data_IF_182267355782
#
_entry.id   IF_182267355782
#
_cell.length_a   1.000
_cell.length_b   1.000
_cell.length_c   1.000
_cell.angle_alpha   90.00
_cell.angle_beta   90.00
_cell.angle_gamma   90.00
#
_symmetry.space_group_name_H-M   'P 1'
#
loop_
_entity.id
_entity.type
_entity.pdbx_description
1 polymer ?
#
# COMPACT_ATOMS: atom_id res chain seq x y z
N UNK A 1 3.31 0.72 18.05
CA UNK A 1 2.18 1.61 17.87
C UNK A 1 1.70 0.89 16.64
N UNK A 2 0.12 0.68 17.36
CA UNK A 2 -0.40 -0.33 16.57
C UNK A 2 -1.66 0.54 15.76
N UNK A 3 -0.89 1.47 14.37
CA UNK A 3 -1.53 2.24 13.67
C UNK A 3 -1.46 2.28 12.22
N UNK A 4 -1.05 1.45 11.47
CA UNK A 4 -1.10 1.78 10.24
C UNK A 4 -0.75 0.27 9.35
N UNK A 5 -2.09 0.20 8.91
CA UNK A 5 -1.90 -1.29 7.82
C UNK A 5 -0.98 -1.21 6.66
N UNK A 6 0.60 -1.56 6.83
CA UNK A 6 1.11 -0.96 5.77
C UNK A 6 1.90 -2.55 5.49
N UNK A 7 1.72 -2.65 3.76
CA UNK A 7 2.02 -3.59 2.95
C UNK A 7 3.64 -3.41 2.53
N UNK A 8 4.17 -4.22 2.81
CA UNK A 8 5.86 -4.76 2.15
C UNK A 8 5.41 -5.27 1.28
N UNK A 9 5.43 -4.40 -0.66
CA UNK A 9 5.77 -4.79 -1.89
C UNK A 9 6.58 -4.05 -2.63
N UNK A 10 7.55 -4.92 -3.18
CA UNK A 10 8.26 -5.10 -3.96
C UNK A 10 7.74 -4.98 -5.66
N UNK A 11 8.55 -3.46 -6.14
CA UNK A 11 7.90 -3.36 -7.38
C UNK A 11 9.67 -2.97 -8.37
N UNK A 12 9.25 -3.27 -9.61
CA UNK A 12 9.75 -3.01 -10.38
C UNK A 12 9.99 -1.42 -11.43
N UNK A 13 10.70 -0.82 -10.52
CA UNK A 13 11.34 0.83 -10.49
C UNK A 13 11.78 1.44 -11.78
N UNK A 14 11.89 0.14 -12.78
CA UNK A 14 12.37 0.13 -14.21
C UNK A 14 10.90 0.75 -14.90
N UNK A 15 10.12 -0.12 -14.85
CA UNK A 15 8.90 -0.31 -15.60
C UNK A 15 7.51 1.06 -15.03
N UNK A 16 7.89 0.94 -14.01
CA UNK A 16 6.97 1.89 -13.27
C UNK A 16 7.89 3.33 -11.77
N UNK A 17 7.78 4.00 -12.72
CA UNK A 17 8.79 5.06 -12.15
C UNK A 17 7.74 6.03 -11.02
N UNK A 18 6.12 5.58 -11.31
CA UNK A 18 5.29 6.34 -10.05
C UNK A 18 4.80 5.57 -9.19
N UNK A 19 4.42 6.55 -8.20
CA UNK A 19 4.01 5.87 -6.89
C UNK A 19 2.99 5.07 -6.93
N UNK A 20 2.92 3.83 -6.64
CA UNK A 20 2.08 2.83 -6.80
C UNK A 20 0.48 3.31 -5.74
N UNK A 21 -0.48 2.88 -6.30
CA UNK A 21 -1.72 2.79 -5.40
C UNK A 21 -2.64 1.75 -6.21
N UNK A 22 -2.59 0.99 -4.58
CA UNK A 22 -3.17 -0.11 -4.56
C UNK A 22 -4.23 -0.56 -3.84
N UNK A 23 -5.35 -0.56 -4.36
CA UNK A 23 -6.79 -1.30 -3.24
C UNK A 23 -6.52 -3.08 -2.66
N UNK A 24 -6.34 -2.58 -1.31
CA UNK A 24 -5.58 -3.58 -0.57
C UNK A 24 -7.15 -3.25 1.05
N UNK A 25 -7.13 -4.86 1.26
CA UNK A 25 -8.16 -4.86 2.65
C UNK A 25 -7.09 -4.31 4.14
N UNK A 26 -8.07 -3.03 4.55
CA UNK A 26 -7.24 -2.58 5.86
C UNK A 26 -7.91 -2.96 7.01
N UNK A 27 -7.21 -4.08 7.75
CA UNK A 27 -7.62 -5.00 8.98
C UNK A 27 -8.17 -4.06 9.96
N UNK A 28 -7.61 -2.63 10.34
CA UNK A 28 -8.52 -1.95 11.48
C UNK A 28 -9.94 -1.58 11.09
N UNK A 29 -10.10 -1.24 9.43
CA UNK A 29 -11.48 -0.51 9.29
C UNK A 29 -12.66 -1.80 8.64
N UNK A 30 -11.67 -3.06 8.66
CA UNK A 30 -12.69 -4.64 8.16
C UNK A 30 -13.37 -4.23 6.44
N UNK A 31 -12.45 -3.08 6.08
CA UNK A 31 -12.69 -2.96 4.25
C UNK A 31 -11.39 -2.87 3.40
N UNK A 32 -12.00 -2.90 2.32
CA UNK A 32 -10.96 -2.07 0.89
C UNK A 32 -10.81 -1.13 0.76
N UNK A 33 -9.90 -0.56 1.03
CA UNK A 33 -9.01 0.90 0.81
C UNK A 33 -8.00 1.36 -0.31
N UNK A 34 -7.35 2.62 -0.50
CA UNK A 34 -6.66 2.63 -1.34
C UNK A 34 -5.40 2.76 -0.32
N UNK A 35 -4.43 2.31 -0.58
CA UNK A 35 -2.62 2.16 0.22
C UNK A 35 -1.89 2.76 -1.21
N UNK A 36 -1.05 3.79 -0.63
CA UNK A 36 -0.30 4.61 -1.76
C UNK A 36 1.20 3.88 -0.92
N UNK A 37 1.95 4.05 -1.74
CA UNK A 37 3.39 3.64 -1.48
C UNK A 37 3.79 5.05 -1.12
N UNK A 38 4.37 4.92 0.48
CA UNK A 38 4.80 5.58 1.55
C UNK A 38 6.16 5.05 1.29
N UNK A 39 7.50 5.97 1.45
CA UNK A 39 9.06 5.86 1.15
C UNK A 39 9.71 4.73 2.11
#
# INVERSE_FOLDING_TARGET
MAGTSRYITTKNRKNTTERLELKKFNPILKKMTVHKEIK
#
